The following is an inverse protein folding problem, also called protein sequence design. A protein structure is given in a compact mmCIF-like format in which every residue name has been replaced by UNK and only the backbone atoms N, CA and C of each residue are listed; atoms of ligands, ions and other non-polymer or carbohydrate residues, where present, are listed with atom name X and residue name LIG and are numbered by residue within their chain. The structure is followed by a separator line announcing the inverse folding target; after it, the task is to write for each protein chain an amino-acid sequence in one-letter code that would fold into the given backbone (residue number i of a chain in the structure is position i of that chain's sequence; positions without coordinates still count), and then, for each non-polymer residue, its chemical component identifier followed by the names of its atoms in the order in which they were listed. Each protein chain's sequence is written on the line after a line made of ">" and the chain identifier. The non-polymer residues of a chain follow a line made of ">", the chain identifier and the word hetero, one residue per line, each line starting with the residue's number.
data_IF_561498358308
#
_entry.id   IF_561498358308
#
_cell.length_a   1.000
_cell.length_b   1.000
_cell.length_c   1.000
_cell.angle_alpha   90.00
_cell.angle_beta   90.00
_cell.angle_gamma   90.00
#
_symmetry.space_group_name_H-M   'P 1'
#
loop_
_entity.id
_entity.type
_entity.pdbx_description
1 polymer ?
#
# COMPACT_ATOMS: atom_id res chain seq x y z
N UNK A 1 -12.05 8.13 9.67
CA UNK A 1 -12.19 6.82 9.11
C UNK A 1 -10.38 6.34 8.98
N UNK A 2 -10.01 4.63 9.17
CA UNK A 2 -8.77 4.65 9.30
C UNK A 2 -8.86 3.19 8.45
N UNK A 3 -7.25 2.65 8.32
CA UNK A 3 -7.37 1.26 8.10
C UNK A 3 -6.76 1.00 9.22
N UNK A 4 -6.86 -0.29 8.94
CA UNK A 4 -6.69 -1.84 10.04
C UNK A 4 -5.08 -2.18 9.53
N UNK A 5 -4.29 -1.97 10.87
CA UNK A 5 -2.62 -2.96 11.03
C UNK A 5 -3.26 -4.41 11.29
N UNK A 6 -3.16 -5.19 10.37
CA UNK A 6 -3.73 -6.47 10.26
C UNK A 6 -2.71 -7.28 11.65
N UNK A 7 -3.03 -8.03 12.45
CA UNK A 7 -2.24 -8.78 13.11
C UNK A 7 -1.93 -9.74 12.82
N UNK A 8 -0.96 -9.93 11.99
CA UNK A 8 -0.74 -11.56 11.25
C UNK A 8 0.72 -11.66 11.25
N UNK A 9 1.58 -13.02 10.98
CA UNK A 9 2.61 -13.30 11.03
C UNK A 9 3.57 -13.32 9.88
N UNK A 10 2.56 -13.00 8.85
CA UNK A 10 3.34 -12.80 7.15
C UNK A 10 4.38 -12.34 7.39
N UNK A 11 5.00 -13.46 6.19
CA UNK A 11 6.48 -12.76 5.73
C UNK A 11 6.14 -11.89 4.64
N UNK A 12 7.05 -11.27 4.34
CA UNK A 12 6.94 -10.52 3.06
C UNK A 12 6.99 -11.34 1.62
N UNK A 13 7.18 -12.28 1.69
CA UNK A 13 7.23 -12.96 0.30
C UNK A 13 5.73 -13.73 0.74
N UNK A 14 4.65 -13.67 1.81
CA UNK A 14 3.65 -14.28 1.64
C UNK A 14 2.62 -13.20 1.23
N UNK A 15 3.19 -11.55 1.57
CA UNK A 15 2.37 -10.73 1.61
C UNK A 15 2.49 -9.95 0.27
N UNK A 16 3.81 -10.51 -1.20
CA UNK A 16 4.10 -10.36 -2.12
C UNK A 16 3.13 -11.17 -3.02
N UNK A 17 2.86 -12.50 -2.65
CA UNK A 17 2.10 -13.43 -2.96
C UNK A 17 0.24 -12.88 -3.75
N UNK A 18 0.13 -12.30 -1.74
CA UNK A 18 -1.09 -11.68 -1.85
C UNK A 18 -1.26 -10.44 -2.64
N UNK A 19 -0.26 -9.52 -3.18
CA UNK A 19 -0.35 -8.15 -3.63
C UNK A 19 -0.43 -8.70 -4.62
N UNK A 20 0.03 -10.23 -5.51
CA UNK A 20 -0.05 -10.54 -6.78
C UNK A 20 -1.36 -10.60 -6.95
N UNK A 21 -2.30 -11.22 -6.02
CA UNK A 21 -3.82 -11.95 -6.38
C UNK A 21 -4.44 -10.52 -6.31
N UNK A 22 -4.11 -9.72 -5.24
CA UNK A 22 -5.20 -7.98 -5.14
C UNK A 22 -5.23 -7.35 -6.62
N UNK A 23 -3.74 -7.64 -7.39
CA UNK A 23 -3.48 -6.90 -8.64
C UNK A 23 -4.23 -7.47 -9.59
N UNK A 24 -4.34 -8.96 -9.51
CA UNK A 24 -4.89 -9.75 -10.78
C UNK A 24 -7.08 -9.37 -10.73
N UNK A 25 -7.13 -9.26 -9.39
CA UNK A 25 -8.60 -9.10 -8.89
C UNK A 25 -8.84 -7.50 -9.08
N UNK A 26 -8.43 -6.57 -9.05
CA UNK A 26 -7.92 -5.36 -9.42
C UNK A 26 -8.31 -5.26 -11.38
N UNK A 27 -7.51 -5.98 -11.33
CA UNK A 27 -7.21 -5.71 -13.26
C UNK A 27 -8.75 -6.48 -13.89
N UNK A 28 -9.09 -7.82 -13.26
CA UNK A 28 -10.68 -8.50 -14.16
C UNK A 28 -11.62 -7.52 -13.42
N UNK A 29 -11.78 -6.75 -12.23
CA UNK A 29 -12.76 -6.16 -12.09
C UNK A 29 -13.17 -4.29 -12.76
N UNK A 30 -11.51 -3.90 -13.00
CA UNK A 30 -11.03 -3.41 -13.95
C UNK A 30 -12.25 -3.84 -15.36
N UNK A 31 -11.38 -4.58 -15.74
CA UNK A 31 -12.00 -5.08 -17.29
C UNK A 31 -13.48 -5.75 -17.65
N UNK A 32 -14.02 -6.29 -16.02
CA UNK A 32 -15.36 -6.14 -16.53
C UNK A 32 -16.12 -5.31 -15.93
N UNK A 33 -15.57 -3.95 -15.54
CA UNK A 33 -16.70 -2.75 -15.61
C UNK A 33 -17.15 -2.82 -13.99
N UNK A 34 -16.80 -3.52 -13.32
CA UNK A 34 -17.47 -3.72 -12.22
C UNK A 34 -17.01 -2.77 -10.85
N UNK A 35 -17.75 -2.14 -11.28
CA UNK A 35 -17.00 -0.99 -10.50
C UNK A 35 -17.30 -0.66 -8.49
N UNK A 36 -18.34 -1.51 -8.10
CA UNK A 36 -17.89 -2.03 -6.71
C UNK A 36 -17.51 -2.71 -6.11
N UNK A 37 -16.97 -4.27 -7.24
CA UNK A 37 -15.52 -4.86 -7.14
C UNK A 37 -13.91 -3.95 -7.31
N UNK A 38 -14.34 -3.30 -8.18
CA UNK A 38 -13.16 -2.36 -8.40
C UNK A 38 -12.32 -1.51 -7.52
N UNK A 39 -13.48 -1.12 -6.38
CA UNK A 39 -12.60 0.08 -5.19
C UNK A 39 -12.88 -0.78 -4.11
N UNK A 40 -13.21 -2.17 -3.96
CA UNK A 40 -12.93 -2.78 -2.63
C UNK A 40 -11.41 -3.17 -3.18
N UNK A 41 -11.02 -4.00 -4.51
CA UNK A 41 -9.86 -4.80 -4.95
C UNK A 41 -8.43 -3.14 -4.91
N UNK A 42 -9.61 -2.59 -5.04
CA UNK A 42 -7.68 -1.19 -4.87
C UNK A 42 -7.70 -1.06 -3.63
N UNK A 43 -8.67 -0.72 -2.60
CA UNK A 43 -8.47 -1.03 -0.96
C UNK A 43 -7.80 -1.83 -0.37
N UNK A 44 -7.56 -3.28 -1.24
CA UNK A 44 -6.94 -4.59 -0.76
C UNK A 44 -5.41 -4.73 -0.97
N UNK A 45 -5.82 -3.88 -2.46
CA UNK A 45 -3.82 -3.65 -2.39
C UNK A 45 -3.58 -2.19 -1.80
N UNK A 46 -3.79 -1.48 -0.92
CA UNK A 46 -3.51 -0.50 -0.30
C UNK A 46 -3.39 -1.14 1.59
N UNK A 47 -3.93 -2.46 1.59
CA UNK A 47 -4.36 -3.03 2.56
C UNK A 47 -2.79 -3.73 3.02
N UNK A 48 -2.62 -4.38 1.71
CA UNK A 48 -1.75 -5.36 1.72
C UNK A 48 -0.27 -4.31 1.52
N UNK A 49 -0.28 -3.34 1.03
CA UNK A 49 1.27 -2.67 0.53
C UNK A 49 1.05 -1.48 2.40
N UNK A 50 0.27 -1.72 3.14
CA UNK A 50 0.71 -0.89 4.32
C UNK A 50 0.62 -2.06 5.22
N UNK A 51 0.53 -3.15 5.12
CA UNK A 51 0.94 -4.71 5.54
C UNK A 51 2.64 -4.75 5.32
N UNK A 52 3.18 -4.88 4.17
CA UNK A 52 4.20 -4.68 3.91
C UNK A 52 5.30 -3.56 4.46
N UNK A 53 5.16 -2.70 4.31
CA UNK A 53 5.38 -1.54 5.06
C UNK A 53 5.68 -1.59 6.50
N UNK A 54 4.78 -2.74 7.25
CA UNK A 54 4.71 -2.62 8.79
C UNK A 54 5.39 -3.82 8.81
N UNK A 55 5.70 -4.95 8.02
CA UNK A 55 6.91 -5.44 8.46
C UNK A 55 7.93 -5.35 7.91
N UNK A 56 8.56 -4.20 7.11
CA UNK A 56 9.61 -4.11 6.73
C UNK A 56 10.17 -2.69 8.01
N UNK A 57 8.94 -2.22 8.67
CA UNK A 57 9.26 -1.38 10.18
C UNK A 57 9.53 -2.37 10.85
N UNK A 58 8.82 -3.47 11.44
CA UNK A 58 9.16 -4.88 12.43
C UNK A 58 10.32 -5.48 12.22
N UNK A 59 10.98 -5.73 10.95
CA UNK A 59 11.99 -6.49 10.35
C UNK A 59 13.03 -6.37 10.36
N UNK A 60 12.77 -4.53 9.61
CA UNK A 60 13.87 -4.14 9.09
C UNK A 60 14.81 -2.63 9.54
N UNK A 61 13.78 -2.50 10.90
CA UNK A 61 14.15 -1.38 11.67
C UNK A 61 13.89 -0.01 10.68
N UNK A 62 13.09 -0.31 9.59
CA UNK A 62 13.17 1.04 8.61
C UNK A 62 12.32 2.18 9.22
N UNK A 63 12.55 3.31 8.69
CA UNK A 63 12.27 4.59 9.24
C UNK A 63 11.21 4.83 8.07
N UNK A 64 10.00 4.64 8.43
CA UNK A 64 9.37 5.13 7.26
C UNK A 64 9.14 6.52 6.58
N UNK A 65 9.22 7.48 7.51
CA UNK A 65 9.00 9.08 7.54
C UNK A 65 9.92 9.05 6.59
N UNK A 66 11.48 8.59 6.51
CA UNK A 66 12.54 9.35 5.90
C UNK A 66 12.44 8.39 4.64
N UNK A 67 11.79 7.36 4.27
CA UNK A 67 11.65 6.67 3.01
C UNK A 67 10.17 7.32 2.23
N UNK A 68 9.19 7.61 3.03
CA UNK A 68 8.12 8.01 2.40
C UNK A 68 8.65 10.09 1.90
N UNK A 69 9.60 10.39 2.53
CA UNK A 69 9.78 11.77 2.37
C UNK A 69 11.35 11.81 1.14
N UNK A 70 11.80 10.72 0.98
CA UNK A 70 12.71 10.35 0.03
C UNK A 70 11.83 10.13 -1.64
N UNK A 71 10.46 9.27 -1.09
CA UNK A 71 9.69 9.10 -2.60
C UNK A 71 9.25 9.93 -3.20
N UNK A 72 8.64 10.84 -1.94
CA UNK A 72 8.09 12.41 -2.42
C UNK A 72 9.39 13.16 -3.52
N UNK A 73 10.28 13.73 -2.81
CA UNK A 73 11.48 13.97 -3.36
C UNK A 73 11.56 13.49 -4.86
N UNK A 74 11.82 11.93 -4.78
CA UNK A 74 11.68 11.72 -6.37
C UNK A 74 10.63 12.11 -7.03
N UNK A 75 9.18 12.28 -6.81
CA UNK A 75 8.53 11.95 -7.34
C UNK A 75 8.26 13.98 -7.85
N UNK A 76 8.91 14.75 -7.04
CA UNK A 76 9.09 16.39 -7.17
C UNK A 76 9.82 16.35 -8.66
N UNK A 77 10.79 15.66 -8.38
CA UNK A 77 12.36 15.51 -9.10
C UNK A 77 11.66 14.92 -10.50
N UNK A 78 10.75 14.22 -10.65
CA UNK A 78 10.07 13.85 -12.09
C UNK A 78 9.03 14.64 -12.77
N UNK A 79 9.00 15.94 -12.04
CA UNK A 79 7.94 17.10 -12.73
C UNK A 79 6.23 16.60 -12.03
N UNK A 80 6.50 15.88 -10.84
CA UNK A 80 4.75 15.69 -10.49
C UNK A 80 4.81 16.95 -9.73
N UNK A 81 3.52 17.42 -9.84
CA UNK A 81 2.64 18.39 -9.26
C UNK A 81 1.63 17.65 -8.04
N UNK A 82 2.25 18.13 -6.86
CA UNK A 82 0.99 17.77 -5.62
C UNK A 82 -0.30 18.27 -5.82
N UNK A 83 -1.01 17.50 -5.88
CA UNK A 83 -2.67 18.10 -5.77
C UNK A 83 -3.29 17.95 -3.96
N UNK A 84 -2.61 17.04 -3.44
CA UNK A 84 -3.56 16.43 -2.14
C UNK A 84 -2.60 15.58 -0.99
N UNK A 85 -2.49 15.37 -0.78
CA UNK A 85 -1.44 14.35 0.67
C UNK A 85 -2.57 13.47 1.35
N UNK A 86 -2.10 11.64 1.59
CA UNK A 86 -2.19 10.86 1.91
C UNK A 86 -1.35 10.91 3.43
N UNK A 87 -2.26 10.94 4.61
CA UNK A 87 -1.56 11.04 5.90
C UNK A 87 -1.80 9.21 5.89
N UNK A 88 -0.39 8.87 6.19
CA UNK A 88 -0.20 7.17 6.67
C UNK A 88 0.58 7.73 8.01
N UNK A 89 -0.51 6.73 9.22
CA UNK A 89 0.15 6.74 10.85
C UNK A 89 0.01 5.21 11.48
N UNK A 90 1.38 5.18 11.34
CA UNK A 90 1.17 3.65 11.91
C UNK A 90 1.40 4.18 13.91
N UNK A 91 0.46 3.66 14.35
CA UNK A 91 0.25 3.89 15.78
C UNK A 91 0.82 2.14 16.10
N UNK A 92 1.43 2.26 17.38
CA UNK A 92 1.94 1.23 17.76
C UNK A 92 1.35 1.40 19.06
#
# INVERSE_FOLDING_TARGET
>A
MYLMILDKEETLLQELLKLQEEFKEVKEAIINGDKENTTEEILDIIQVSVGMLYTKVKTENMDLEKELNRHNRKLLKRGWKNRGKVIIKINS
#
